data_IF_706844237879
#
_entry.id   IF_706844237879
#
_cell.length_a   1.000
_cell.length_b   1.000
_cell.length_c   1.000
_cell.angle_alpha   90.00
_cell.angle_beta   90.00
_cell.angle_gamma   90.00
#
_symmetry.space_group_name_H-M   'P 1'
#
loop_
_entity.id
_entity.type
_entity.pdbx_description
1 polymer ?
#
# COMPACT_ATOMS: atom_id res chain seq x y z
N UNK A 1 -33.92 -0.16 -13.36
CA UNK A 1 -32.92 0.77 -13.00
C UNK A 1 -32.89 0.85 -14.60
N UNK A 2 -32.63 2.20 -15.54
CA UNK A 2 -32.67 2.86 -16.52
C UNK A 2 -31.29 2.50 -16.76
N UNK A 3 -30.91 2.56 -17.94
CA UNK A 3 -29.30 2.28 -18.15
C UNK A 3 -28.48 3.52 -17.96
N UNK A 4 -28.98 4.82 -18.04
CA UNK A 4 -28.47 6.49 -17.48
C UNK A 4 -27.95 6.00 -16.19
N UNK A 5 -29.02 5.94 -15.31
CA UNK A 5 -28.62 5.84 -13.24
C UNK A 5 -27.97 4.89 -13.39
N UNK A 6 -27.92 3.63 -14.03
CA UNK A 6 -26.59 2.64 -13.78
C UNK A 6 -25.66 3.60 -13.93
N UNK A 7 -24.71 3.84 -15.01
CA UNK A 7 -23.79 4.26 -15.65
C UNK A 7 -23.60 5.74 -14.77
N UNK A 8 -24.66 6.63 -14.00
CA UNK A 8 -24.34 7.55 -12.88
C UNK A 8 -23.66 7.00 -11.53
N UNK A 9 -24.33 5.78 -11.11
CA UNK A 9 -24.29 5.06 -10.26
C UNK A 9 -22.34 4.73 -10.11
N UNK A 10 -22.13 4.13 -11.49
CA UNK A 10 -20.96 3.62 -11.52
C UNK A 10 -19.68 4.37 -11.22
N UNK A 11 -20.13 5.52 -12.45
CA UNK A 11 -19.19 6.79 -12.15
C UNK A 11 -19.09 7.30 -10.72
N UNK A 12 -19.88 7.30 -10.44
CA UNK A 12 -19.80 8.02 -8.63
C UNK A 12 -18.86 6.67 -7.95
N UNK A 13 -18.60 5.65 -8.01
CA UNK A 13 -18.11 4.85 -7.50
C UNK A 13 -16.45 4.71 -8.18
N UNK A 14 -16.55 4.84 -9.22
CA UNK A 14 -15.05 4.98 -9.57
C UNK A 14 -14.68 5.74 -9.13
N UNK A 15 -14.97 7.06 -9.09
CA UNK A 15 -14.37 8.39 -9.18
C UNK A 15 -14.16 8.31 -7.38
N UNK A 16 -14.92 7.59 -6.89
CA UNK A 16 -14.57 7.44 -5.04
C UNK A 16 -12.91 6.65 -4.80
N UNK A 17 -12.92 5.35 -5.95
CA UNK A 17 -11.89 4.63 -6.04
C UNK A 17 -10.46 5.29 -6.28
N UNK A 18 -10.65 6.37 -7.40
CA UNK A 18 -9.27 6.54 -7.77
C UNK A 18 -9.04 7.84 -6.79
N UNK A 19 -10.62 8.45 -6.29
CA UNK A 19 -9.52 9.41 -5.10
C UNK A 19 -9.32 8.33 -4.11
N UNK A 20 -9.20 7.48 -3.98
CA UNK A 20 -8.51 6.91 -2.81
C UNK A 20 -7.41 6.37 -3.18
N UNK A 21 -7.31 5.77 -4.49
CA UNK A 21 -5.95 5.66 -4.54
C UNK A 21 -5.02 6.76 -4.74
N UNK A 22 -5.38 7.94 -5.06
CA UNK A 22 -4.29 8.88 -5.02
C UNK A 22 -3.22 8.79 -3.70
N UNK A 23 -1.99 8.87 -4.11
CA UNK A 23 -0.85 8.99 -3.05
C UNK A 23 -1.03 9.16 -1.27
N UNK A 24 -1.25 10.95 -1.15
CA UNK A 24 -2.06 11.37 -0.20
C UNK A 24 -3.31 11.08 0.45
N UNK A 25 -4.01 10.03 -0.15
CA UNK A 25 -5.15 9.51 0.42
C UNK A 25 -4.73 7.79 0.69
N UNK A 26 -3.98 7.33 0.32
CA UNK A 26 -2.91 6.00 0.30
C UNK A 26 -3.44 5.33 2.24
N UNK A 27 -3.08 6.17 2.43
CA UNK A 27 -2.60 5.77 4.25
C UNK A 27 -3.41 6.17 4.95
N UNK A 28 -4.74 7.19 4.69
CA UNK A 28 -5.58 8.03 5.50
C UNK A 28 -6.52 6.92 6.39
N UNK A 29 -7.30 5.92 5.75
CA UNK A 29 -7.62 4.82 6.25
C UNK A 29 -6.97 4.06 7.51
N UNK A 30 -5.62 3.61 7.23
CA UNK A 30 -4.43 3.34 8.14
C UNK A 30 -4.33 3.74 9.25
N UNK A 31 -4.10 5.01 9.35
CA UNK A 31 -4.02 6.16 9.97
C UNK A 31 -5.11 6.51 11.06
N UNK A 32 -6.01 6.06 10.43
CA UNK A 32 -7.67 6.44 11.52
C UNK A 32 -7.82 5.02 11.88
N UNK A 33 -7.40 3.83 11.19
CA UNK A 33 -7.34 2.91 12.30
C UNK A 33 -6.52 2.47 13.77
N UNK A 34 -5.25 3.29 12.98
CA UNK A 34 -4.71 3.67 14.27
C UNK A 34 -4.68 4.37 15.15
N UNK A 35 -5.84 5.22 14.61
CA UNK A 35 -6.19 6.47 16.07
C UNK A 35 -7.29 5.49 17.15
N UNK A 36 -7.85 4.15 16.78
CA UNK A 36 -8.83 3.56 17.53
C UNK A 36 -7.83 2.54 18.23
N UNK A 37 -6.26 2.48 17.90
CA UNK A 37 -5.45 2.06 19.03
C UNK A 37 -4.85 0.58 18.26
N UNK A 38 -5.84 0.36 17.26
CA UNK A 38 -5.58 -1.13 16.70
C UNK A 38 -4.04 -1.10 15.51
N UNK A 39 -3.85 -2.09 15.52
CA UNK A 39 -2.60 -2.46 14.69
C UNK A 39 -2.66 -2.50 12.92
N UNK A 40 -1.77 -1.91 12.29
CA UNK A 40 -1.74 -2.07 10.75
C UNK A 40 -0.13 -3.31 10.29
N UNK A 41 -1.00 -3.86 9.82
CA UNK A 41 0.35 -4.89 9.01
C UNK A 41 0.64 -5.03 7.48
N UNK A 42 1.84 -4.29 7.41
CA UNK A 42 2.32 -3.87 5.50
C UNK A 42 2.57 -5.14 4.92
N UNK A 43 1.68 -5.16 3.42
CA UNK A 43 2.00 -6.58 3.02
C UNK A 43 2.02 -6.33 1.77
N UNK A 44 3.79 -6.75 1.31
CA UNK A 44 4.54 -6.58 0.31
C UNK A 44 4.19 -7.60 -1.14
N UNK A 45 3.57 -8.65 -1.17
CA UNK A 45 2.99 -9.90 -1.56
C UNK A 45 1.84 -9.72 -1.53
N UNK A 46 0.98 -10.30 -2.68
CA UNK A 46 -0.25 -10.46 -2.61
C UNK A 46 -0.62 -12.71 -2.15
N UNK A 47 0.50 -12.79 -2.02
CA UNK A 47 0.90 -14.50 -1.28
C UNK A 47 0.21 -14.06 -0.16
N UNK A 48 0.62 -13.00 0.65
CA UNK A 48 0.12 -12.95 2.00
C UNK A 48 -1.18 -12.72 1.91
N UNK A 49 -1.80 -14.05 3.42
CA UNK A 49 -2.83 -14.47 3.87
C UNK A 49 -3.49 -13.46 4.88
N UNK A 50 -4.17 -12.18 3.94
CA UNK A 50 -4.42 -10.73 4.61
C UNK A 50 -5.75 -11.09 5.64
N UNK A 51 -6.38 -12.71 5.58
CA UNK A 51 -7.46 -13.07 6.32
C UNK A 51 -6.88 -13.39 7.52
N UNK A 52 -5.60 -14.07 7.77
CA UNK A 52 -5.22 -14.19 9.08
C UNK A 52 -4.62 -13.38 9.58
N UNK A 53 -4.67 -12.45 8.99
CA UNK A 53 -4.18 -10.59 9.79
C UNK A 53 -5.24 -9.95 10.39
N UNK A 54 -6.32 -10.19 9.34
CA UNK A 54 -7.81 -9.46 9.70
C UNK A 54 -8.25 -10.31 10.60
N UNK A 55 -7.82 -11.37 10.90
CA UNK A 55 -8.88 -12.91 11.83
C UNK A 55 -7.78 -12.39 13.40
N UNK A 56 -6.81 -11.55 13.35
CA UNK A 56 -5.72 -11.15 14.50
C UNK A 56 -6.32 -9.83 15.15
N UNK A 57 -7.67 -8.92 14.18
CA UNK A 57 -7.72 -8.05 14.58
C UNK A 57 -6.95 -6.82 14.32
N UNK A 58 -6.45 -6.82 13.17
CA UNK A 58 -5.40 -5.94 12.77
C UNK A 58 -5.46 -5.95 11.33
N UNK A 59 -4.58 -4.69 10.48
CA UNK A 59 -5.55 -4.34 9.03
C UNK A 59 -4.02 -4.55 8.39
N UNK A 60 -4.99 -5.30 7.66
CA UNK A 60 -4.06 -5.65 6.31
C UNK A 60 -3.76 -4.32 5.19
N UNK A 61 -2.72 -3.89 5.01
CA UNK A 61 -2.36 -3.21 4.08
C UNK A 61 -1.34 -2.78 2.85
N UNK A 62 -1.67 -3.19 1.71
CA UNK A 62 -1.13 -3.20 1.06
C UNK A 62 0.42 -1.66 0.64
N UNK A 63 1.80 -2.59 0.79
CA UNK A 63 2.35 -1.65 0.18
C UNK A 63 2.32 -1.59 -1.28
N UNK A 64 3.22 0.00 -1.68
CA UNK A 64 3.15 -0.01 -3.01
C UNK A 64 4.21 1.14 -3.49
N UNK A 65 5.16 1.51 -2.42
CA UNK A 65 6.46 2.29 -2.62
C UNK A 65 5.77 3.40 -2.90
N UNK A 66 6.84 4.48 -3.16
CA UNK A 66 6.76 5.79 -3.17
C UNK A 66 6.95 6.08 -4.83
N UNK A 67 7.08 5.66 -5.95
CA UNK A 67 7.12 5.52 -7.17
C UNK A 67 7.38 7.29 -7.45
N UNK A 68 8.01 8.15 -6.80
CA UNK A 68 8.95 9.05 -7.01
C UNK A 68 9.61 9.18 -7.95
N UNK A 69 10.26 10.31 -8.94
CA UNK A 69 11.16 10.37 -10.14
C UNK A 69 12.47 9.41 -9.33
N UNK A 70 12.89 10.25 -8.03
CA UNK A 70 13.85 9.86 -7.90
C UNK A 70 14.03 8.96 -6.52
N UNK A 71 15.23 8.18 -6.43
CA UNK A 71 15.13 6.86 -4.83
C UNK A 71 16.69 6.90 -4.32
N UNK A 72 16.83 8.54 -4.04
CA UNK A 72 18.61 8.46 -3.33
C UNK A 72 18.58 7.66 -2.37
N UNK A 73 17.47 7.01 -1.88
CA UNK A 73 18.46 6.75 -0.10
C UNK A 73 18.72 5.05 -0.69
N UNK A 74 17.34 4.53 -1.23
CA UNK A 74 17.20 3.11 -2.22
C UNK A 74 18.72 3.05 -2.76
N UNK A 75 18.88 3.79 -3.96
CA UNK A 75 20.00 3.39 -4.76
C UNK A 75 21.46 2.99 -4.42
N UNK A 76 21.13 3.78 -2.91
CA UNK A 76 22.69 2.98 -2.27
C UNK A 76 22.90 1.70 -2.31
N UNK A 77 22.03 1.14 -1.58
CA UNK A 77 21.40 -0.27 -1.20
C UNK A 77 21.00 -0.99 -2.78
N UNK A 78 20.55 -0.50 -3.67
CA UNK A 78 19.89 -1.67 -4.89
C UNK A 78 20.55 -1.08 -6.12
N UNK A 79 20.95 -1.98 -6.74
CA UNK A 79 21.29 -1.73 -8.56
C UNK A 79 20.05 -0.95 -9.28
N UNK A 80 20.53 -0.60 -9.87
CA UNK A 80 19.51 -0.32 -10.82
C UNK A 80 18.71 -0.72 -11.91
N UNK A 81 19.27 -2.20 -12.35
CA UNK A 81 18.31 -3.26 -12.92
C UNK A 81 17.70 -4.27 -12.19
N UNK A 82 17.66 -4.32 -10.76
CA UNK A 82 16.70 -4.54 -10.25
C UNK A 82 15.40 -4.42 -9.81
N UNK A 83 14.08 -5.22 -9.30
CA UNK A 83 12.76 -4.73 -9.56
C UNK A 83 12.35 -3.48 -8.65
N UNK A 84 12.39 -2.64 -9.55
CA UNK A 84 11.90 -0.81 -9.43
C UNK A 84 10.71 -1.16 -8.31
N UNK A 85 9.79 -1.87 -7.88
CA UNK A 85 8.73 -2.29 -7.23
C UNK A 85 9.69 -1.89 -5.69
N UNK A 86 10.61 -3.17 -5.88
CA UNK A 86 11.15 -3.41 -4.59
C UNK A 86 12.61 -2.29 -4.14
N UNK A 87 12.55 -1.44 -4.69
CA UNK A 87 13.64 -0.37 -4.77
C UNK A 87 12.69 0.84 -4.37
N UNK A 88 11.37 1.54 -4.95
CA UNK A 88 10.46 2.51 -4.60
C UNK A 88 10.20 2.12 -2.76
N UNK A 89 10.07 0.84 -2.38
CA UNK A 89 9.30 -0.16 -1.51
C UNK A 89 10.69 0.75 -0.26
N UNK A 90 11.99 -0.13 -0.42
CA UNK A 90 13.00 0.43 0.04
C UNK A 90 12.82 1.81 0.40
N UNK A 91 13.17 2.90 -0.70
CA UNK A 91 12.87 4.30 -0.94
C UNK A 91 11.63 5.24 0.68
N UNK A 92 10.57 4.78 0.18
CA UNK A 92 9.26 4.98 1.21
C UNK A 92 9.96 4.43 2.53
N UNK A 93 10.54 2.99 2.90
CA UNK A 93 10.93 2.78 4.36
C UNK A 93 11.93 3.32 4.62
N UNK A 94 13.05 3.82 4.23
CA UNK A 94 14.16 4.94 4.58
C UNK A 94 13.96 6.52 4.92
N UNK A 95 12.78 7.10 3.74
CA UNK A 95 12.28 8.34 3.99
C UNK A 95 11.22 7.79 5.18
N UNK A 96 10.86 7.24 6.08
CA UNK A 96 9.97 6.85 6.96
C UNK A 96 8.57 7.17 6.64
N UNK A 97 8.42 7.30 5.24
CA UNK A 97 6.59 7.02 4.84
C UNK A 97 5.93 5.69 5.18
N UNK A 98 6.48 5.25 5.58
CA UNK A 98 5.60 3.91 6.72
C UNK A 98 6.00 3.66 7.50
N UNK A 99 6.14 4.52 8.49
CA UNK A 99 6.56 4.54 9.81
C UNK A 99 4.81 4.09 10.68
N UNK A 100 4.11 4.30 10.18
CA UNK A 100 2.78 4.16 10.87
C UNK A 100 2.92 2.27 10.45
N UNK A 101 3.28 1.51 10.22
CA UNK A 101 3.01 0.35 9.95
C UNK A 101 3.72 -0.20 11.35
N UNK A 102 2.73 -1.49 11.98
CA UNK A 102 3.37 -2.10 13.43
C UNK A 102 4.60 -3.73 12.52
N UNK A 103 4.44 -3.89 11.23
CA UNK A 103 4.85 -4.96 10.85
C UNK A 103 4.80 -4.79 9.37
N UNK A 104 5.63 -5.32 8.71
CA UNK A 104 5.73 -6.17 6.83
C UNK A 104 5.56 -7.64 7.35
N UNK A 105 5.06 -8.25 6.23
CA UNK A 105 4.94 -9.46 5.95
C UNK A 105 4.95 -9.67 4.31
N UNK A 106 6.34 -10.36 4.09
CA UNK A 106 6.57 -10.69 2.47
C UNK A 106 6.67 -12.11 2.37
N UNK A 107 7.26 -12.86 1.53
CA UNK A 107 6.82 -14.00 0.95
C UNK A 107 7.92 -14.34 0.09
N UNK A 108 8.72 -15.18 0.00
CA UNK A 108 9.73 -15.78 -0.71
C UNK A 108 9.17 -15.94 -2.16
N UNK A 109 8.96 -14.97 -3.26
CA UNK A 109 8.66 -15.06 -4.61
C UNK A 109 9.65 -14.74 -5.35
N UNK A 110 10.55 -13.95 -5.30
CA UNK A 110 11.80 -13.33 -6.35
C UNK A 110 12.77 -13.54 -5.51
N UNK A 111 13.90 -13.33 -5.71
CA UNK A 111 15.50 -13.29 -5.32
C UNK A 111 15.30 -11.63 -4.92
N UNK A 112 14.51 -10.79 -5.49
CA UNK A 112 14.66 -9.32 -5.03
C UNK A 112 14.35 -8.73 -3.40
#
# INVERSE_FOLDING_TARGET
MNKVAINEVMEEKLKKLIEGNKPENRARWALKWKEEGKKVIGLLCSYVPEELIAAAGMLPWRITGTWKEAIPLASVYRPEMTCRYCSHVLESVLNGELSFLDGIIGTQLDDD
#
